data_IF_928766095382
#
_entry.id   IF_928766095382
#
_cell.length_a   1.000
_cell.length_b   1.000
_cell.length_c   1.000
_cell.angle_alpha   90.00
_cell.angle_beta   90.00
_cell.angle_gamma   90.00
#
_symmetry.space_group_name_H-M   'P 1'
#
loop_
_entity.id
_entity.type
_entity.pdbx_description
1 polymer ?
#
# COMPACT_ATOMS: atom_id res chain seq x y z
N UNK A 1 -27.92 -7.90 -69.05
CA UNK A 1 -28.26 -6.60 -68.09
C UNK A 1 -28.06 -6.99 -67.48
N UNK A 2 -27.38 -7.25 -65.69
CA UNK A 2 -27.81 -7.89 -64.65
C UNK A 2 -27.28 -7.06 -63.76
N UNK A 3 -28.19 -6.36 -63.26
CA UNK A 3 -27.63 -5.02 -62.19
C UNK A 3 -27.84 -5.71 -60.60
N UNK A 4 -26.22 -5.62 -60.10
CA UNK A 4 -26.13 -5.99 -58.46
C UNK A 4 -26.51 -4.70 -57.87
N UNK A 5 -27.37 -4.90 -57.02
CA UNK A 5 -27.81 -4.25 -56.02
C UNK A 5 -26.87 -5.03 -54.82
N UNK A 6 -25.91 -3.76 -54.58
CA UNK A 6 -25.22 -3.51 -53.29
C UNK A 6 -26.19 -3.43 -52.19
N UNK A 7 -26.42 -4.25 -51.40
CA UNK A 7 -27.27 -3.94 -49.50
C UNK A 7 -25.62 -3.26 -48.89
N UNK A 8 -25.59 -2.33 -48.75
CA UNK A 8 -24.83 -1.33 -47.16
C UNK A 8 -25.41 -1.55 -46.20
N UNK A 9 -24.83 -2.37 -45.77
CA UNK A 9 -25.19 -3.28 -44.19
C UNK A 9 -24.49 -1.95 -43.40
N UNK A 10 -25.17 -0.99 -43.00
CA UNK A 10 -25.08 0.22 -41.91
C UNK A 10 -24.83 -0.54 -40.69
N UNK A 11 -23.30 -0.86 -40.21
CA UNK A 11 -23.48 -1.25 -38.76
C UNK A 11 -23.57 -0.35 -38.16
N UNK A 12 -24.67 0.27 -36.95
CA UNK A 12 -24.74 1.13 -36.19
C UNK A 12 -24.06 0.26 -35.30
N UNK A 13 -22.97 0.86 -34.78
CA UNK A 13 -22.41 0.65 -33.62
C UNK A 13 -23.06 0.84 -32.30
N UNK A 14 -23.93 0.81 -31.71
CA UNK A 14 -24.32 1.33 -30.16
C UNK A 14 -23.65 1.89 -29.64
N UNK A 15 -23.06 2.78 -29.35
CA UNK A 15 -21.93 3.39 -28.30
C UNK A 15 -22.52 3.42 -26.81
N UNK A 16 -22.54 1.78 -26.48
CA UNK A 16 -23.02 2.06 -25.08
C UNK A 16 -21.73 2.96 -24.46
N UNK A 17 -22.24 4.42 -24.01
CA UNK A 17 -21.17 4.77 -22.62
C UNK A 17 -20.31 3.82 -22.23
N UNK A 18 -19.24 3.36 -22.67
CA UNK A 18 -18.62 2.67 -21.56
C UNK A 18 -17.81 4.09 -20.81
N UNK A 19 -18.35 3.99 -19.09
CA UNK A 19 -17.87 5.17 -18.33
C UNK A 19 -16.42 5.42 -18.24
N UNK A 20 -15.86 6.55 -19.40
CA UNK A 20 -14.32 6.37 -19.32
C UNK A 20 -13.84 6.70 -18.26
N UNK A 21 -12.38 5.98 -17.75
CA UNK A 21 -11.71 6.31 -16.17
C UNK A 21 -11.05 7.60 -16.39
N UNK A 22 -11.46 8.89 -15.46
CA UNK A 22 -10.99 10.15 -15.62
C UNK A 22 -9.49 9.82 -14.74
N UNK A 23 -8.27 10.88 -15.21
CA UNK A 23 -7.63 10.81 -15.39
C UNK A 23 -6.68 11.65 -14.73
N UNK A 24 -6.57 11.95 -13.27
CA UNK A 24 -5.49 13.68 -13.19
C UNK A 24 -4.53 13.50 -12.27
N UNK A 25 -3.80 14.77 -12.01
CA UNK A 25 -2.59 14.72 -11.74
C UNK A 25 -2.13 15.83 -10.70
N UNK A 26 -1.44 15.33 -9.51
CA UNK A 26 -0.32 16.58 -8.33
C UNK A 26 0.92 16.02 -8.94
N UNK A 27 1.69 17.58 -8.76
CA UNK A 27 3.11 17.32 -9.51
C UNK A 27 3.47 17.93 -7.98
N UNK A 28 5.17 17.70 -8.25
CA UNK A 28 6.16 18.30 -7.23
C UNK A 28 5.39 17.73 -5.71
N UNK A 29 5.62 16.74 -5.72
CA UNK A 29 5.08 15.62 -4.34
C UNK A 29 5.53 15.15 -3.14
N UNK A 30 6.85 15.92 -3.51
CA UNK A 30 8.40 16.14 -2.68
C UNK A 30 9.36 15.47 -3.58
N UNK A 31 10.38 15.30 -3.14
CA UNK A 31 11.54 14.06 -3.95
C UNK A 31 11.82 13.03 -3.34
N UNK A 32 11.36 11.91 -4.39
CA UNK A 32 11.25 10.66 -4.58
C UNK A 32 9.87 10.30 -3.49
N UNK A 33 8.60 10.49 -3.69
CA UNK A 33 7.62 10.57 -2.87
C UNK A 33 7.33 8.24 -3.17
N UNK A 34 7.35 8.18 -1.77
CA UNK A 34 7.03 6.64 -1.51
C UNK A 34 5.78 5.63 -1.09
N UNK A 35 5.25 6.30 0.25
CA UNK A 35 4.14 5.21 0.93
C UNK A 35 3.06 6.27 0.71
N UNK A 36 1.79 6.35 0.51
CA UNK A 36 0.69 7.26 0.76
C UNK A 36 -0.36 6.63 2.06
N UNK A 37 -0.81 7.42 2.42
CA UNK A 37 -2.50 7.44 3.06
C UNK A 37 -3.30 8.28 2.86
N UNK A 38 -4.28 7.90 2.79
CA UNK A 38 -5.61 8.43 2.12
C UNK A 38 -6.34 9.52 3.37
N UNK A 39 -6.50 10.49 3.81
CA UNK A 39 -7.94 10.47 5.23
C UNK A 39 -8.93 9.63 5.35
N UNK A 40 -9.87 9.78 6.17
CA UNK A 40 -10.99 9.16 6.38
C UNK A 40 -11.94 9.15 5.62
N UNK A 41 -12.39 10.57 4.76
CA UNK A 41 -12.73 11.27 4.30
C UNK A 41 -12.54 11.06 2.69
N UNK A 42 -11.24 10.46 1.92
CA UNK A 42 -11.04 10.39 1.16
C UNK A 42 -10.39 11.66 0.63
N UNK A 43 -10.28 12.97 0.80
CA UNK A 43 -9.90 13.85 0.19
C UNK A 43 -8.73 14.26 0.17
N UNK A 44 -7.70 13.92 1.15
CA UNK A 44 -6.62 14.24 1.71
C UNK A 44 -5.92 13.05 1.73
N UNK A 45 -4.18 13.33 0.79
CA UNK A 45 -3.46 12.36 0.90
C UNK A 45 -2.18 13.20 1.09
N UNK A 46 -1.86 11.98 2.65
CA UNK A 46 -0.51 11.86 3.25
C UNK A 46 0.82 11.09 2.49
N UNK A 47 1.82 11.85 1.86
CA UNK A 47 3.17 11.09 1.28
C UNK A 47 4.34 10.99 1.71
N UNK A 48 4.90 10.02 2.01
CA UNK A 48 6.56 10.17 2.43
C UNK A 48 7.30 10.47 1.18
N UNK A 49 8.00 11.70 1.69
CA UNK A 49 9.30 11.99 0.66
C UNK A 49 10.57 11.99 1.36
N UNK A 50 10.97 10.74 0.35
CA UNK A 50 12.30 9.92 1.22
C UNK A 50 13.40 10.80 0.71
N UNK A 51 13.20 11.55 0.03
CA UNK A 51 14.81 12.44 -0.15
C UNK A 51 14.52 13.77 0.28
N UNK A 52 13.38 14.11 0.76
CA UNK A 52 13.30 15.53 1.57
C UNK A 52 13.38 15.32 3.19
N UNK A 53 12.60 14.18 3.42
CA UNK A 53 12.38 13.97 4.98
C UNK A 53 11.19 14.44 5.20
N UNK A 54 10.53 14.61 4.68
CA UNK A 54 8.93 15.25 4.84
C UNK A 54 7.64 14.28 4.94
N UNK A 55 6.78 14.22 5.52
CA UNK A 55 5.53 14.35 5.49
C UNK A 55 5.15 15.48 4.78
N UNK A 56 4.29 14.78 3.34
CA UNK A 56 3.54 16.04 2.30
C UNK A 56 2.47 15.69 2.55
N UNK A 57 1.15 16.72 2.57
CA UNK A 57 0.35 16.93 2.53
C UNK A 57 -0.44 17.43 1.25
N UNK A 58 -1.81 16.72 0.93
CA UNK A 58 -2.12 16.79 -0.54
C UNK A 58 -3.54 17.37 -0.67
N UNK A 59 -3.91 18.19 -1.02
CA UNK A 59 -5.88 18.44 -0.70
C UNK A 59 -5.83 17.20 -2.41
N UNK A 60 -6.68 16.44 -2.27
CA UNK A 60 -6.98 15.95 -3.84
C UNK A 60 -8.06 16.37 -4.68
N UNK A 61 -9.01 17.63 -3.81
CA UNK A 61 -9.85 17.72 -4.48
C UNK A 61 -9.37 19.28 -5.31
N UNK A 62 -8.42 20.12 -4.49
CA UNK A 62 -7.82 21.06 -4.88
C UNK A 62 -6.51 20.94 -6.10
N UNK A 63 -5.72 19.31 -5.95
CA UNK A 63 -5.35 18.87 -6.43
C UNK A 63 -3.60 19.87 -6.43
N UNK A 64 -3.57 20.36 -4.73
CA UNK A 64 -2.30 20.97 -4.81
C UNK A 64 -1.99 20.13 -3.35
N UNK A 65 -0.22 20.82 -2.83
CA UNK A 65 0.33 20.35 -2.04
C UNK A 65 -0.11 21.88 -0.95
N UNK A 66 -0.46 20.85 0.11
CA UNK A 66 -1.08 22.20 0.94
C UNK A 66 -0.27 22.82 2.69
N UNK A 67 0.90 21.55 2.49
CA UNK A 67 1.33 21.48 3.95
C UNK A 67 2.57 20.37 3.42
N UNK A 68 4.05 20.47 4.37
CA UNK A 68 4.97 19.97 4.37
C UNK A 68 5.92 19.80 5.78
N UNK A 69 5.98 18.67 6.21
CA UNK A 69 5.98 18.75 7.83
C UNK A 69 7.56 17.64 7.33
N UNK A 70 8.19 18.28 7.76
CA UNK A 70 9.90 17.43 8.68
C UNK A 70 9.30 16.77 9.20
N UNK A 71 9.82 15.05 8.98
CA UNK A 71 9.75 13.86 10.13
C UNK A 71 11.08 13.18 10.89
N UNK A 72 11.85 13.22 9.48
CA UNK A 72 13.23 12.73 9.62
C UNK A 72 14.19 11.91 8.52
N UNK A 73 15.05 11.23 8.88
CA UNK A 73 15.38 11.20 7.01
C UNK A 73 15.36 9.69 6.67
N UNK A 74 15.04 10.13 5.11
CA UNK A 74 14.41 9.03 4.42
C UNK A 74 13.40 8.24 4.94
N UNK A 75 12.15 9.01 5.17
CA UNK A 75 10.56 8.48 5.64
C UNK A 75 10.35 7.29 4.57
N UNK A 76 9.62 6.46 4.99
CA UNK A 76 9.17 5.21 4.62
C UNK A 76 7.69 4.75 4.57
N UNK A 77 7.41 3.91 5.25
CA UNK A 77 6.16 3.48 5.51
C UNK A 77 5.45 4.22 6.79
N UNK A 78 4.08 4.61 6.21
CA UNK A 78 2.98 5.80 6.58
C UNK A 78 1.72 4.56 7.12
N UNK A 79 1.29 5.09 8.64
CA UNK A 79 -0.15 4.76 8.80
C UNK A 79 -1.04 5.97 9.32
N UNK A 80 -1.92 5.87 9.69
CA UNK A 80 -2.51 6.84 10.37
C UNK A 80 -3.75 6.47 11.41
N UNK A 81 -3.54 6.54 12.40
CA UNK A 81 -4.38 6.38 13.66
C UNK A 81 -5.37 7.80 13.95
N UNK A 82 -5.87 7.49 15.16
CA UNK A 82 -7.10 8.32 16.05
C UNK A 82 -8.30 9.11 14.72
N UNK A 83 -8.87 8.29 13.98
CA UNK A 83 -9.85 8.67 13.13
C UNK A 83 -8.71 9.49 12.14
N UNK A 84 -7.60 9.37 11.91
CA UNK A 84 -6.93 10.53 11.26
C UNK A 84 -6.34 11.58 11.35
N UNK A 85 -6.50 11.72 12.62
CA UNK A 85 -5.79 12.80 13.53
C UNK A 85 -4.10 12.83 13.39
N UNK A 86 -3.76 11.61 13.58
CA UNK A 86 -1.95 11.74 13.98
C UNK A 86 -1.63 10.38 13.07
N UNK A 87 -0.49 10.45 12.03
CA UNK A 87 0.36 9.61 11.65
C UNK A 87 1.73 9.06 12.39
N UNK A 88 1.58 7.63 12.01
CA UNK A 88 3.20 7.52 12.31
C UNK A 88 3.83 7.05 11.15
N UNK A 89 5.15 7.50 10.71
CA UNK A 89 5.96 7.62 9.79
C UNK A 89 7.28 6.97 10.20
N UNK A 90 7.21 6.12 9.93
CA UNK A 90 8.80 5.12 9.83
C UNK A 90 9.75 6.09 8.49
N UNK A 91 10.63 6.65 9.81
CA UNK A 91 12.11 7.34 9.32
C UNK A 91 13.43 6.27 9.25
N UNK A 92 13.31 5.63 8.03
CA UNK A 92 14.37 4.33 8.13
C UNK A 92 15.81 4.85 8.74
N UNK A 93 16.31 6.27 8.00
CA UNK A 93 17.72 6.53 8.45
C UNK A 93 18.14 7.12 9.80
N UNK A 94 17.35 8.15 10.21
CA UNK A 94 16.71 8.24 11.52
C UNK A 94 16.47 7.15 12.73
N UNK A 95 16.72 5.67 12.29
CA UNK A 95 16.17 4.54 13.22
C UNK A 95 15.05 5.30 14.32
N UNK A 96 13.99 5.86 13.94
CA UNK A 96 13.04 6.88 14.51
C UNK A 96 11.46 6.40 14.18
N UNK A 97 10.47 6.12 14.34
CA UNK A 97 8.66 6.54 14.17
C UNK A 97 8.47 8.07 14.44
N UNK A 98 8.70 8.97 13.78
CA UNK A 98 8.13 9.88 14.02
C UNK A 98 6.49 10.02 13.67
N UNK A 99 5.81 10.56 15.31
CA UNK A 99 4.16 10.62 15.57
C UNK A 99 4.12 12.15 15.23
N UNK A 100 3.58 12.61 13.98
CA UNK A 100 2.73 13.44 13.37
C UNK A 100 1.19 14.00 13.94
N UNK A 101 1.10 15.11 14.41
CA UNK A 101 -0.17 15.15 14.60
C UNK A 101 -0.91 16.70 13.33
N UNK A 102 -1.72 15.46 13.11
CA UNK A 102 -2.41 15.97 11.76
C UNK A 102 -2.94 16.85 11.76
N UNK A 103 -3.55 17.47 13.17
CA UNK A 103 -4.36 18.65 12.96
C UNK A 103 -3.34 20.32 12.99
N UNK A 104 -2.53 19.91 14.03
CA UNK A 104 -1.06 21.09 14.20
C UNK A 104 -0.23 20.94 12.78
N UNK A 105 -0.14 20.24 12.28
CA UNK A 105 0.50 19.52 11.28
C UNK A 105 2.25 20.00 11.46
N UNK A 106 2.46 19.23 13.00
CA UNK A 106 3.60 19.19 13.61
C UNK A 106 4.15 17.59 14.02
N UNK A 107 5.46 17.28 14.34
CA UNK A 107 5.96 15.64 14.74
C UNK A 107 5.58 16.33 16.81
N UNK A 108 5.08 15.67 17.00
CA UNK A 108 4.85 15.60 18.61
C UNK A 108 5.85 14.18 19.47
N UNK A 109 6.03 13.23 18.57
CA UNK A 109 7.05 12.88 19.44
C UNK A 109 8.24 12.06 18.49
N UNK A 110 9.08 11.63 18.29
CA UNK A 110 10.01 10.92 17.62
C UNK A 110 10.64 9.35 18.46
N UNK A 111 9.76 8.27 18.56
CA UNK A 111 10.07 7.00 19.38
C UNK A 111 11.41 6.34 18.53
N UNK A 112 12.33 5.86 19.48
CA UNK A 112 13.52 5.40 18.97
C UNK A 112 12.86 4.18 18.55
N UNK A 113 13.70 3.16 17.35
CA UNK A 113 13.54 2.14 17.22
C UNK A 113 15.08 1.57 16.71
N UNK A 114 15.00 0.36 17.13
CA UNK A 114 16.17 -0.23 16.66
C UNK A 114 16.34 -0.18 15.15
N UNK A 115 17.86 -0.31 14.35
CA UNK A 115 18.04 -0.34 13.22
C UNK A 115 17.31 0.81 12.24
N UNK A 116 16.79 0.01 10.91
CA UNK A 116 15.95 0.92 9.76
C UNK A 116 14.77 0.28 9.68
N UNK A 117 13.92 0.86 10.50
CA UNK A 117 12.13 0.70 10.04
C UNK A 117 12.05 1.11 8.94
N UNK A 118 11.27 0.31 8.38
CA UNK A 118 10.52 0.27 7.09
C UNK A 118 8.89 0.73 6.57
N UNK A 119 8.49 -0.29 7.56
CA UNK A 119 6.81 -0.03 7.24
C UNK A 119 6.00 0.22 8.68
N UNK A 120 4.64 0.54 8.77
CA UNK A 120 4.24 0.67 9.67
C UNK A 120 2.58 0.69 9.99
N UNK A 121 1.96 0.05 10.28
CA UNK A 121 0.42 -0.28 10.50
C UNK A 121 -0.12 0.01 11.89
N UNK A 122 -0.97 0.45 11.94
CA UNK A 122 -1.78 0.95 13.17
C UNK A 122 -2.96 -0.27 13.14
N UNK A 123 -2.97 -1.21 14.43
CA UNK A 123 -4.06 -2.01 14.91
C UNK A 123 -5.22 -1.56 14.61
N UNK A 124 -6.91 -2.49 14.74
CA UNK A 124 -7.79 -2.12 14.45
C UNK A 124 -8.65 -1.27 15.52
N UNK A 125 -7.59 -1.85 16.66
CA UNK A 125 -8.74 -1.15 17.78
C UNK A 125 -7.65 0.05 18.26
N UNK A 126 -6.79 0.85 17.68
CA UNK A 126 -6.32 2.15 17.85
C UNK A 126 -4.95 1.78 19.04
N UNK A 127 -4.84 0.70 19.82
CA UNK A 127 -3.73 0.96 20.66
C UNK A 127 -2.41 0.75 20.45
N UNK A 128 -2.20 -0.17 19.35
CA UNK A 128 -0.91 -0.41 19.10
C UNK A 128 -0.82 -0.19 17.78
N UNK A 129 0.61 0.30 17.10
CA UNK A 129 1.14 0.57 15.95
C UNK A 129 2.30 -1.09 15.68
N UNK A 130 2.49 -1.33 15.08
CA UNK A 130 3.29 -2.98 14.27
C UNK A 130 4.60 -1.88 13.17
N UNK A 131 5.85 -2.07 13.18
CA UNK A 131 6.80 -1.48 12.55
C UNK A 131 7.69 -2.48 12.28
N UNK A 132 8.10 -2.73 10.85
CA UNK A 132 8.62 -3.83 10.38
C UNK A 132 10.13 -3.11 10.63
N UNK A 133 11.22 -3.40 10.70
CA UNK A 133 12.75 -3.48 10.72
C UNK A 133 13.68 -3.91 10.47
N UNK A 134 14.54 -3.53 9.12
CA UNK A 134 15.57 -4.65 8.65
C UNK A 134 16.60 -4.78 9.60
N UNK A 135 16.57 -4.54 10.73
CA UNK A 135 17.94 -4.77 11.69
C UNK A 135 19.51 -4.74 11.37
N UNK A 136 19.79 -4.66 12.26
CA UNK A 136 21.63 -4.46 11.51
C UNK A 136 22.35 -5.74 11.12
N UNK A 137 22.10 -7.19 10.96
CA UNK A 137 22.03 -8.55 11.27
C UNK A 137 21.35 -9.12 9.95
N UNK A 138 21.40 -9.98 9.71
CA UNK A 138 20.73 -10.65 8.35
C UNK A 138 18.77 -10.87 9.17
N UNK A 139 18.72 -10.92 10.41
CA UNK A 139 17.92 -11.05 11.43
C UNK A 139 16.91 -9.88 11.24
N UNK A 140 16.08 -9.68 10.12
CA UNK A 140 14.89 -8.31 10.83
C UNK A 140 13.88 -8.26 12.41
N UNK A 141 13.14 -7.58 12.52
CA UNK A 141 12.66 -7.50 13.64
C UNK A 141 11.07 -6.61 13.43
N UNK A 142 10.15 -7.21 14.03
CA UNK A 142 8.71 -6.58 13.89
C UNK A 142 8.68 -5.48 16.12
N UNK A 143 8.69 -4.32 15.93
CA UNK A 143 8.31 -3.68 16.98
C UNK A 143 6.79 -3.70 17.32
N UNK A 144 6.59 -3.62 18.49
CA UNK A 144 5.28 -3.51 18.72
C UNK A 144 5.46 -2.13 19.45
N UNK A 145 4.48 -0.93 19.29
CA UNK A 145 4.33 0.13 19.96
C UNK A 145 3.27 0.38 20.70
N UNK A 146 3.18 1.04 21.67
CA UNK A 146 2.15 1.38 22.22
C UNK A 146 1.38 2.86 21.88
N UNK A 147 0.61 3.05 21.15
CA UNK A 147 0.21 4.22 20.27
C UNK A 147 -0.22 5.72 21.34
N UNK A 148 -0.36 5.52 22.54
CA UNK A 148 -0.73 6.05 23.72
C UNK A 148 0.42 6.64 24.33
N UNK A 149 1.08 5.63 24.82
CA UNK A 149 2.67 6.17 25.77
C UNK A 149 3.61 6.25 24.49
N UNK A 150 3.43 6.10 23.53
CA UNK A 150 4.47 6.32 22.17
C UNK A 150 5.66 5.95 22.56
N UNK A 151 5.84 4.42 22.97
CA UNK A 151 6.74 3.99 23.45
C UNK A 151 6.71 2.12 22.90
N UNK A 152 8.10 1.72 22.45
CA UNK A 152 8.17 -0.07 22.17
C UNK A 152 8.15 -0.58 23.26
N UNK A 153 6.84 -1.67 23.31
CA UNK A 153 6.54 -2.30 24.24
C UNK A 153 6.96 -3.70 24.02
N UNK A 154 7.31 -4.17 22.74
CA UNK A 154 7.89 -5.56 22.81
C UNK A 154 8.52 -5.62 21.11
N UNK A 155 9.72 -6.56 21.10
CA UNK A 155 10.45 -6.71 19.89
C UNK A 155 10.02 -7.85 19.39
N UNK A 156 10.17 -8.34 18.51
CA UNK A 156 9.86 -9.76 18.16
C UNK A 156 10.90 -10.22 17.02
N UNK A 157 11.85 -11.10 16.97
CA UNK A 157 12.78 -11.66 15.74
C UNK A 157 12.01 -12.04 14.43
N UNK A 158 12.27 -11.28 13.42
CA UNK A 158 11.82 -11.33 11.61
C UNK A 158 12.28 -12.29 11.22
N UNK A 159 12.09 -12.72 10.15
CA UNK A 159 13.04 -13.28 8.58
C UNK A 159 14.15 -12.07 8.20
N UNK A 160 14.16 -12.53 6.95
CA UNK A 160 15.51 -11.45 6.12
C UNK A 160 14.35 -10.47 5.56
N UNK A 161 14.92 -9.46 6.00
CA UNK A 161 14.52 -7.84 5.35
C UNK A 161 12.72 -7.97 5.32
N UNK A 162 12.22 -7.48 6.43
CA UNK A 162 10.88 -7.56 6.80
C UNK A 162 10.70 -5.73 6.15
N UNK A 163 10.31 -6.00 5.12
CA UNK A 163 9.33 -4.70 4.38
C UNK A 163 8.50 -4.22 4.48
N UNK A 164 6.97 -4.95 4.56
CA UNK A 164 6.31 -4.87 4.87
C UNK A 164 5.12 -5.23 5.38
N UNK A 165 4.18 -4.89 6.29
CA UNK A 165 3.03 -5.73 6.92
C UNK A 165 1.83 -5.08 6.75
N UNK A 166 0.47 -6.57 7.33
CA UNK A 166 -0.72 -6.06 7.28
C UNK A 166 -1.15 -6.32 8.66
N UNK A 167 -2.19 -5.99 9.10
CA UNK A 167 -2.76 -5.95 10.34
C UNK A 167 -3.94 -6.62 10.28
N UNK A 168 -4.65 -7.94 10.48
CA UNK A 168 -5.76 -7.99 10.40
C UNK A 168 -6.99 -7.55 11.02
N UNK A 169 -7.63 -6.79 10.51
CA UNK A 169 -8.89 -6.12 10.93
C UNK A 169 -9.49 -6.56 11.55
N UNK A 170 -9.81 -8.21 11.83
CA UNK A 170 -10.60 -8.64 12.77
C UNK A 170 -10.28 -9.10 14.58
N UNK A 171 -8.48 -9.74 14.63
CA UNK A 171 -8.03 -10.49 15.16
C UNK A 171 -7.16 -9.67 16.00
N UNK A 172 -6.49 -8.46 15.07
CA UNK A 172 -4.88 -7.67 15.43
C UNK A 172 -4.04 -9.20 14.98
N UNK A 173 -4.09 -10.00 14.36
CA UNK A 173 -3.30 -10.92 13.72
C UNK A 173 -1.91 -9.79 13.05
N UNK A 174 -0.56 -9.73 12.70
CA UNK A 174 -0.07 -9.02 11.82
C UNK A 174 0.68 -10.29 11.06
N UNK A 175 0.87 -10.14 9.90
CA UNK A 175 1.42 -10.56 8.32
C UNK A 175 2.72 -9.94 8.49
N UNK A 176 3.69 -10.20 8.06
CA UNK A 176 4.59 -9.58 8.09
C UNK A 176 5.69 -9.90 6.68
N UNK A 177 6.09 -9.48 5.94
CA UNK A 177 6.61 -10.11 4.27
C UNK A 177 8.10 -9.61 4.72
N UNK A 178 8.63 -11.20 4.28
CA UNK A 178 10.28 -10.84 4.96
C UNK A 178 10.89 -11.02 3.20
N UNK A 179 11.17 -10.04 2.57
CA UNK A 179 11.53 -9.80 1.28
C UNK A 179 12.96 -10.49 1.01
N UNK A 180 13.80 -10.66 1.99
CA UNK A 180 15.24 -11.50 1.65
C UNK A 180 14.63 -12.96 1.74
N UNK A 181 13.49 -13.42 2.94
CA UNK A 181 13.54 -14.68 2.64
C UNK A 181 12.31 -15.62 1.65
N UNK A 182 11.80 -14.64 0.99
CA UNK A 182 10.45 -14.70 0.20
C UNK A 182 9.43 -15.72 0.76
N UNK A 183 8.90 -15.18 1.99
CA UNK A 183 7.91 -15.18 3.11
C UNK A 183 7.24 -14.45 3.65
N UNK A 184 6.00 -14.62 3.87
CA UNK A 184 4.73 -14.28 4.92
C UNK A 184 4.92 -14.98 5.97
N UNK A 185 5.79 -14.60 7.24
CA UNK A 185 5.48 -14.80 8.48
C UNK A 185 3.91 -14.10 9.26
N UNK A 186 2.94 -15.08 9.88
CA UNK A 186 2.17 -15.06 10.64
C UNK A 186 2.58 -14.64 12.35
N UNK A 187 2.22 -13.49 12.31
CA UNK A 187 2.47 -13.24 13.97
C UNK A 187 1.05 -12.83 14.98
N UNK A 188 1.39 -13.81 16.09
CA UNK A 188 0.88 -13.51 17.14
C UNK A 188 0.98 -12.00 18.18
N UNK A 189 0.61 -11.04 18.20
CA UNK A 189 1.22 -9.60 19.01
C UNK A 189 0.71 -10.14 20.58
N UNK A 190 -0.09 -11.00 20.52
CA UNK A 190 -0.50 -11.01 22.40
C UNK A 190 0.34 -11.89 23.13
N UNK A 191 0.54 -12.98 21.86
CA UNK A 191 1.69 -13.96 22.81
C UNK A 191 3.39 -13.76 22.56
N UNK A 192 3.59 -12.70 21.00
CA UNK A 192 4.58 -12.22 20.89
C UNK A 192 5.49 -13.62 20.21
N UNK A 193 4.61 -14.22 19.46
CA UNK A 193 5.01 -15.65 18.40
C UNK A 193 4.82 -15.41 17.50
N UNK A 194 5.60 -15.94 16.35
CA UNK A 194 5.17 -16.61 14.71
C UNK A 194 4.73 -17.52 14.88
N UNK A 195 3.30 -17.71 14.57
CA UNK A 195 2.76 -18.92 14.40
C UNK A 195 2.97 -19.92 12.88
N UNK A 196 3.22 -19.24 11.69
CA UNK A 196 3.24 -19.67 10.84
C UNK A 196 4.13 -18.92 9.83
N UNK A 197 5.25 -19.19 8.88
CA UNK A 197 5.68 -19.19 7.78
C UNK A 197 5.27 -19.44 6.29
N UNK A 198 4.87 -18.53 5.65
CA UNK A 198 4.24 -19.25 4.34
C UNK A 198 5.08 -18.90 3.39
N UNK A 199 5.46 -19.41 2.22
CA UNK A 199 6.23 -18.77 1.05
C UNK A 199 4.95 -18.88 0.24
N UNK A 200 5.88 -17.82 -0.57
CA UNK A 200 5.41 -16.82 -1.32
C UNK A 200 6.67 -16.75 -2.74
N UNK A 201 6.47 -15.73 -3.75
CA UNK A 201 6.57 -15.25 -4.79
C UNK A 201 8.41 -15.57 -4.75
N UNK A 202 9.18 -14.86 -5.49
CA UNK A 202 10.80 -13.79 -5.39
C UNK A 202 10.45 -12.49 -5.17
N UNK A 203 11.20 -11.84 -4.19
CA UNK A 203 11.12 -10.44 -3.72
C UNK A 203 9.93 -9.85 -3.45
N UNK A 204 8.75 -10.70 -2.32
CA UNK A 204 7.88 -10.11 -2.35
C UNK A 204 8.45 -8.55 -1.68
N UNK A 205 7.42 -7.45 -1.62
CA UNK A 205 7.33 -6.61 -1.61
C UNK A 205 6.08 -5.64 -0.76
N UNK A 206 5.18 -5.77 -1.42
CA UNK A 206 3.90 -5.25 -0.39
C UNK A 206 2.53 -6.08 -0.60
N UNK A 207 2.01 -6.30 0.69
CA UNK A 207 0.83 -6.40 1.05
C UNK A 207 -0.09 -6.03 1.67
N UNK A 208 -1.62 -6.29 1.38
CA UNK A 208 -2.82 -6.13 2.10
C UNK A 208 -3.39 -7.26 2.01
N UNK A 209 -4.75 -7.25 2.98
CA UNK A 209 -5.57 -7.58 3.80
C UNK A 209 -6.82 -7.45 3.30
N UNK A 210 -7.93 -7.80 2.67
CA UNK A 210 -9.19 -7.93 2.79
C UNK A 210 -9.86 -7.68 4.06
N UNK A 211 -11.13 -6.51 3.89
CA UNK A 211 -11.70 -6.04 4.90
C UNK A 211 -12.12 -7.02 5.84
N UNK A 212 -12.22 -8.28 5.17
CA UNK A 212 -13.48 -9.13 6.11
C UNK A 212 -12.19 -10.30 6.55
N UNK A 213 -11.14 -9.95 6.56
CA UNK A 213 -9.78 -10.66 6.76
C UNK A 213 -9.46 -12.00 6.71
N UNK A 214 -9.66 -12.43 5.38
CA UNK A 214 -9.77 -13.23 4.60
C UNK A 214 -8.59 -13.63 3.91
N UNK A 215 -8.04 -12.61 2.89
CA UNK A 215 -7.79 -13.16 1.44
C UNK A 215 -6.05 -11.68 2.40
N UNK A 216 -5.43 -12.26 1.92
CA UNK A 216 -3.90 -11.44 2.03
C UNK A 216 -3.45 -11.63 0.18
N UNK A 217 -3.22 -10.59 -0.48
CA UNK A 217 -2.62 -10.33 -1.30
C UNK A 217 -1.28 -10.24 -1.53
N UNK A 218 -0.04 -10.53 -1.98
CA UNK A 218 1.71 -10.40 -1.49
C UNK A 218 1.78 -9.95 -3.17
N UNK A 219 2.83 -8.80 -3.73
CA UNK A 219 3.57 -8.39 -4.36
C UNK A 219 4.78 -9.11 -4.97
N UNK A 220 5.34 -9.77 -5.53
CA UNK A 220 6.36 -10.38 -5.47
C UNK A 220 6.92 -9.92 -6.78
N UNK A 221 8.31 -8.47 -6.98
CA UNK A 221 8.93 -7.86 -7.99
C UNK A 221 9.65 -8.60 -8.49
N UNK A 222 9.97 -9.64 -8.41
CA UNK A 222 11.50 -10.41 -9.17
C UNK A 222 10.39 -11.24 -9.84
N UNK A 223 9.49 -12.15 -9.51
CA UNK A 223 8.82 -13.19 -10.49
C UNK A 223 7.62 -12.28 -11.32
N UNK A 224 7.02 -11.23 -11.05
CA UNK A 224 6.26 -10.35 -11.70
C UNK A 224 5.06 -10.64 -11.46
N UNK A 225 4.25 -11.42 -9.93
CA UNK A 225 3.05 -11.73 -9.91
C UNK A 225 2.20 -11.70 -8.32
N UNK A 226 1.55 -11.67 -8.13
CA UNK A 226 1.20 -11.55 -6.81
C UNK A 226 0.07 -13.40 -6.05
N UNK A 227 0.64 -13.44 -5.24
CA UNK A 227 0.18 -14.49 -3.97
C UNK A 227 -0.49 -13.84 -3.54
N UNK A 228 -1.84 -15.48 -3.87
CA UNK A 228 -2.87 -14.67 -2.82
C UNK A 228 -3.30 -15.60 -1.67
N UNK A 229 -3.02 -15.33 -0.28
CA UNK A 229 -3.06 -16.50 1.14
C UNK A 229 -4.43 -16.08 0.70
N UNK A 230 -5.34 -17.76 1.75
CA UNK A 230 -5.90 -17.68 2.64
C UNK A 230 -5.39 -17.72 3.92
N UNK A 231 -6.06 -16.59 4.91
CA UNK A 231 -5.65 -16.30 6.27
C UNK A 231 -6.13 -17.44 7.43
N UNK A 232 -7.50 -17.87 6.46
CA UNK A 232 -7.96 -19.07 7.89
C UNK A 232 -6.83 -20.38 8.02
N UNK A 233 -6.93 -20.75 6.52
CA UNK A 233 -5.97 -22.03 6.47
C UNK A 233 -4.49 -21.70 6.05
N UNK A 234 -4.02 -20.67 6.37
CA UNK A 234 -2.80 -20.18 6.08
C UNK A 234 -1.58 -20.86 5.36
N UNK A 235 -2.57 -20.81 4.01
CA UNK A 235 -1.97 -21.22 2.66
C UNK A 235 -2.09 -20.42 1.32
N UNK A 236 -1.38 -20.57 0.35
CA UNK A 236 -1.55 -19.97 -0.91
C UNK A 236 -2.64 -20.59 -1.72
N UNK A 237 -3.17 -19.76 -2.05
CA UNK A 237 -4.73 -20.05 -2.82
C UNK A 237 -3.90 -20.06 -4.27
N UNK A 238 -3.66 -19.18 -4.79
CA UNK A 238 -3.30 -19.21 -6.33
C UNK A 238 -2.21 -17.93 -6.09
N UNK A 239 -1.68 -18.16 -7.08
CA UNK A 239 -0.22 -17.01 -7.94
C UNK A 239 -0.82 -16.77 -9.35
N UNK A 240 -1.21 -15.13 -9.07
CA UNK A 240 -1.77 -14.09 -10.44
C UNK A 240 -0.29 -13.43 -11.01
N UNK A 241 -0.22 -13.82 -12.64
CA UNK A 241 0.71 -13.14 -13.13
C UNK A 241 0.28 -11.28 -13.09
N UNK A 242 1.13 -10.39 -13.08
CA UNK A 242 0.76 -9.22 -13.36
C UNK A 242 1.77 -9.04 -14.03
N UNK A 243 1.71 -6.98 -13.85
CA UNK A 243 3.12 -6.28 -14.93
C UNK A 243 4.07 -6.25 -14.22
N UNK A 244 5.16 -5.79 -14.97
CA UNK A 244 6.87 -5.90 -14.55
C UNK A 244 6.85 -4.96 -13.16
N UNK A 245 7.69 -6.08 -12.46
CA UNK A 245 8.11 -5.56 -11.21
C UNK A 245 6.82 -4.52 -10.21
N UNK A 246 5.94 -5.32 -9.69
CA UNK A 246 4.88 -5.05 -9.03
C UNK A 246 5.32 -5.12 -7.60
N UNK A 247 4.68 -3.71 -7.03
CA UNK A 247 5.19 -3.38 -5.63
C UNK A 247 4.33 -2.77 -4.83
N UNK A 248 3.72 -1.47 -4.85
CA UNK A 248 2.69 -1.58 -3.90
C UNK A 248 1.24 -2.47 -4.28
N UNK A 249 0.39 -2.57 -3.28
CA UNK A 249 -0.71 -3.81 -3.44
C UNK A 249 -1.77 -2.67 -2.37
N UNK A 250 -3.61 -2.87 -2.62
CA UNK A 250 -4.22 -2.34 -1.51
C UNK A 250 -5.42 -2.85 -2.37
N UNK A 251 -6.90 -3.28 -1.07
CA UNK A 251 -7.75 -3.73 -1.55
C UNK A 251 -8.78 -2.76 -1.18
N UNK A 252 -9.96 -2.42 -1.67
CA UNK A 252 -11.07 -1.72 -1.64
C UNK A 252 -11.85 -1.39 -0.67
N UNK A 253 -12.69 -0.61 0.26
CA UNK A 253 -12.70 -0.68 1.73
C UNK A 253 -14.27 -1.63 1.06
N UNK A 254 -14.71 -1.71 0.55
CA UNK A 254 -15.68 -2.96 0.26
C UNK A 254 -15.43 -4.55 -0.31
N UNK A 255 -13.90 -4.51 -0.22
CA UNK A 255 -13.45 -5.86 -0.41
C UNK A 255 -13.53 -6.13 -1.65
N UNK A 256 -13.84 -5.47 -2.65
CA UNK A 256 -14.45 -6.10 -4.15
C UNK A 256 -13.01 -6.20 -4.97
N UNK A 257 -12.49 -5.12 -4.89
CA UNK A 257 -11.52 -5.33 -5.78
C UNK A 257 -9.78 -5.55 -5.02
N UNK A 258 -8.71 -5.50 -6.02
CA UNK A 258 -7.37 -5.33 -5.91
C UNK A 258 -6.47 -4.82 -6.57
N UNK A 259 -5.57 -3.79 -5.87
CA UNK A 259 -4.94 -2.94 -7.11
C UNK A 259 -3.59 -2.74 -6.83
N UNK A 260 -3.08 -3.46 -7.83
CA UNK A 260 -1.56 -3.78 -7.62
C UNK A 260 -0.53 -2.76 -8.83
N UNK A 261 0.19 -1.94 -8.10
CA UNK A 261 1.07 -1.03 -9.39
C UNK A 261 2.18 -1.83 -9.41
N UNK A 262 2.40 -1.51 -11.02
CA UNK A 262 3.20 -1.97 -11.48
C UNK A 262 4.84 -1.60 -12.08
N UNK A 263 5.96 -1.41 -11.21
CA UNK A 263 6.71 -0.21 -11.49
C UNK A 263 7.37 0.49 -12.60
N UNK A 264 7.81 -1.14 -13.29
CA UNK A 264 8.19 -1.53 -14.61
C UNK A 264 7.31 -1.09 -15.98
N UNK A 265 6.21 -1.56 -15.69
CA UNK A 265 5.47 -1.63 -17.07
C UNK A 265 4.67 -0.59 -16.77
N UNK A 266 4.71 0.82 -15.34
CA UNK A 266 4.33 2.24 -15.32
C UNK A 266 2.78 2.12 -15.61
N UNK A 267 1.71 0.67 -14.49
CA UNK A 267 0.61 0.78 -14.85
C UNK A 267 0.01 0.01 -13.60
N UNK A 268 -1.18 0.27 -13.26
CA UNK A 268 -2.10 -0.01 -12.20
C UNK A 268 -3.14 -1.47 -12.76
N UNK A 269 -2.90 -2.66 -12.53
CA UNK A 269 -3.66 -3.77 -12.22
C UNK A 269 -4.96 -3.62 -11.47
N UNK A 270 -6.33 -4.14 -11.99
CA UNK A 270 -7.47 -3.81 -10.89
C UNK A 270 -7.31 -5.29 -11.38
N UNK A 271 -7.86 -6.18 -9.90
CA UNK A 271 -8.37 -7.33 -10.48
C UNK A 271 -9.74 -7.63 -9.01
N UNK A 272 -10.94 -8.70 -9.58
CA UNK A 272 -11.59 -9.30 -8.32
C UNK A 272 -11.17 -9.66 -7.46
N UNK A 273 -11.41 -8.99 -6.16
CA UNK A 273 -10.54 -9.63 -4.79
C UNK A 273 -11.06 -10.83 -4.29
N UNK A 274 -12.59 -11.29 -4.80
CA UNK A 274 -13.13 -12.53 -4.70
C UNK A 274 -12.58 -13.63 -5.32
N UNK A 275 -11.93 -13.56 -6.37
CA UNK A 275 -11.10 -14.46 -7.63
C UNK A 275 -12.37 -15.19 -8.41
N UNK A 276 -13.41 -14.55 -8.60
CA UNK A 276 -14.52 -14.71 -9.11
C UNK A 276 -13.78 -14.36 -11.08
N UNK A 277 -13.31 -13.54 -11.20
CA UNK A 277 -12.73 -13.43 -12.55
C UNK A 277 -10.84 -13.45 -12.18
N UNK A 278 -10.22 -13.88 -13.01
CA UNK A 278 -8.73 -13.61 -12.94
C UNK A 278 -8.03 -13.13 -14.12
N UNK A 279 -8.88 -12.29 -14.50
CA UNK A 279 -8.61 -10.78 -15.24
C UNK A 279 -8.08 -9.59 -14.78
N UNK A 280 -6.82 -8.89 -15.15
CA UNK A 280 -6.87 -7.82 -14.84
C UNK A 280 -7.81 -6.46 -15.72
N UNK A 281 -7.91 -5.47 -15.36
CA UNK A 281 -8.32 -4.11 -15.93
C UNK A 281 -7.00 -3.36 -15.32
N UNK A 282 -5.77 -2.95 -16.49
CA UNK A 282 -5.04 -2.25 -16.79
C UNK A 282 -5.00 -0.73 -17.01
N UNK A 283 -4.35 -0.07 -16.04
CA UNK A 283 -4.48 1.70 -16.48
C UNK A 283 -3.42 2.22 -16.10
N UNK A 284 -2.63 2.70 -16.86
CA UNK A 284 -1.51 3.40 -17.40
C UNK A 284 -1.37 4.81 -16.54
N UNK A 285 -0.15 4.89 -16.19
CA UNK A 285 0.42 5.62 -15.00
C UNK A 285 1.69 6.57 -15.48
N UNK A 286 2.08 7.56 -14.57
CA UNK A 286 3.15 8.01 -14.85
C UNK A 286 4.60 6.92 -14.56
N UNK A 287 5.75 7.46 -14.44
CA UNK A 287 6.71 6.57 -14.25
C UNK A 287 7.42 6.21 -12.82
N UNK A 288 7.62 4.94 -12.15
CA UNK A 288 8.25 4.46 -11.17
C UNK A 288 6.86 4.63 -9.87
N UNK A 289 5.56 4.16 -10.83
CA UNK A 289 4.44 3.75 -9.64
C UNK A 289 5.09 2.79 -8.66
N UNK A 290 4.82 3.42 -7.26
CA UNK A 290 5.76 2.42 -6.08
C UNK A 290 4.40 2.01 -4.78
N UNK A 291 3.18 2.74 -4.69
CA UNK A 291 2.17 2.78 -3.93
C UNK A 291 0.61 3.34 -4.66
N UNK A 292 -0.21 2.47 -3.71
CA UNK A 292 -1.63 3.01 -4.38
C UNK A 292 -2.27 2.88 -3.55
N UNK A 293 -3.55 3.77 -2.96
CA UNK A 293 -4.26 3.64 -2.37
C UNK A 293 -5.79 3.70 -2.70
N UNK A 294 -6.88 3.14 -2.56
CA UNK A 294 -8.42 2.98 -2.78
C UNK A 294 -8.92 4.38 -1.91
N UNK A 295 -9.23 5.35 -2.30
CA UNK A 295 -10.47 6.41 -1.17
C UNK A 295 -11.69 5.75 -0.56
N UNK A 296 -12.03 5.87 0.69
CA UNK A 296 -13.23 5.51 0.90
C UNK A 296 -14.88 5.16 -0.04
N UNK A 297 -14.85 5.85 -0.98
CA UNK A 297 -15.76 5.72 -2.25
C UNK A 297 -15.42 4.34 -3.42
N UNK A 298 -14.18 4.10 -3.10
CA UNK A 298 -14.26 2.67 -3.71
C UNK A 298 -13.91 2.86 -5.42
N UNK A 299 -13.92 4.31 -5.59
CA UNK A 299 -13.72 4.49 -6.94
C UNK A 299 -12.59 5.39 -7.31
N UNK A 300 -12.15 6.47 -6.47
CA UNK A 300 -11.23 7.04 -6.58
C UNK A 300 -10.00 6.27 -6.01
N UNK A 301 -8.79 6.14 -6.88
CA UNK A 301 -7.45 5.51 -6.78
C UNK A 301 -6.34 6.27 -7.21
N UNK A 302 -5.59 6.37 -5.95
CA UNK A 302 -4.21 7.52 -5.74
C UNK A 302 -3.19 6.66 -6.37
N UNK A 303 -2.63 6.89 -6.27
CA UNK A 303 -1.23 6.37 -7.13
C UNK A 303 0.03 7.49 -6.62
N UNK A 304 1.16 7.00 -6.22
CA UNK A 304 2.32 7.70 -6.15
C UNK A 304 3.17 7.29 -7.51
N UNK A 305 3.73 8.09 -7.93
CA UNK A 305 5.04 8.23 -8.86
C UNK A 305 6.45 8.58 -8.34
N UNK A 306 6.97 7.86 -7.38
CA UNK A 306 8.37 7.75 -7.61
C UNK A 306 9.44 9.06 -7.99
N UNK A 307 9.55 8.16 -9.45
CA UNK A 307 10.54 8.64 -10.43
C UNK A 307 10.07 10.21 -11.26
N UNK A 308 8.73 10.12 -10.63
CA UNK A 308 7.81 11.11 -11.87
C UNK A 308 7.78 12.59 -10.55
N UNK A 309 7.55 12.49 -9.60
CA UNK A 309 7.61 13.14 -8.17
C UNK A 309 5.80 13.65 -8.24
N UNK A 310 5.04 12.86 -8.41
CA UNK A 310 3.85 13.24 -8.97
C UNK A 310 2.86 12.20 -8.25
N UNK A 311 1.28 12.53 -7.66
CA UNK A 311 0.06 11.69 -7.44
C UNK A 311 -0.27 11.52 -9.34
N UNK A 312 -1.18 10.64 -9.38
CA UNK A 312 -2.26 10.14 -10.04
C UNK A 312 -3.63 9.52 -9.72
N UNK A 313 -4.53 10.20 -9.63
CA UNK A 313 -5.36 10.29 -9.47
C UNK A 313 -6.30 9.50 -10.63
N UNK A 314 -7.19 8.25 -10.31
CA UNK A 314 -7.98 7.73 -11.17
C UNK A 314 -9.09 7.37 -10.82
N UNK A 315 -10.50 8.09 -11.66
CA UNK A 315 -12.02 7.82 -11.21
C UNK A 315 -12.34 7.10 -11.66
N UNK A 316 -12.25 5.60 -11.51
CA UNK A 316 -13.10 4.69 -11.85
C UNK A 316 -14.67 4.98 -12.29
N UNK A 317 -15.29 4.16 -12.98
CA UNK A 317 -16.58 4.33 -13.45
C UNK A 317 -17.79 3.84 -12.11
#
# INVERSE_FOLDING_TARGET
>A
MKRLFLLSLMLMLANWGVASVKTSRVRKVGEYPNFLALSPDGKTAYVTSFGTGDLIVVDLVGKVVTQTIPVGSAPLGLALADAGRTAFVACKDSGTVAVVDLTSFRVDANIKVSGSPSAVAVGPRGYRAFVTNFGRSKEGQLHIIDVRERSVTATIKMGMAPIALAVSPINETVYVVNGGSNEVWVVNPDRQTVSTKISVGEAPDGIAITPDGKRLFVTNSRSNDVTVIDTQMQKVLITLPVGKKPFGVTVSRDGKHFFVVNTESRSVSMFRADLTSLEAEVFPVEKGPVDVKVAPDNRTVVVVNEQSHSLVILELP
#
